data_IF_955176525067
#
_entry.id   IF_955176525067
#
_cell.length_a   1.000
_cell.length_b   1.000
_cell.length_c   1.000
_cell.angle_alpha   90.00
_cell.angle_beta   90.00
_cell.angle_gamma   90.00
#
_symmetry.space_group_name_H-M   'P 1'
#
loop_
_entity.id
_entity.type
_entity.pdbx_description
1 polymer ?
#
# COMPACT_ATOMS: atom_id res chain seq x y z
N UNK A 1 38.42 4.77 -2.74
CA UNK A 1 37.15 5.27 -3.52
C UNK A 1 37.18 4.25 -4.10
N UNK A 2 35.69 3.63 -3.76
CA UNK A 2 34.64 2.26 -4.62
C UNK A 2 33.76 3.54 -6.11
N UNK A 3 33.89 3.26 -6.79
CA UNK A 3 33.04 3.44 -8.02
C UNK A 3 31.86 2.81 -8.09
N UNK A 4 30.52 2.89 -8.23
CA UNK A 4 29.17 2.82 -7.89
C UNK A 4 28.33 3.32 -8.89
N UNK A 5 27.56 2.43 -10.12
CA UNK A 5 27.00 2.82 -10.53
C UNK A 5 25.47 2.53 -10.10
N UNK A 6 24.30 3.56 -10.20
CA UNK A 6 22.87 3.22 -10.04
C UNK A 6 22.36 3.58 -10.83
N UNK A 7 21.37 2.48 -11.28
CA UNK A 7 20.50 2.17 -12.25
C UNK A 7 19.01 2.51 -12.15
N UNK A 8 18.59 3.99 -12.32
CA UNK A 8 17.01 3.98 -11.91
C UNK A 8 16.90 4.88 -11.00
N UNK A 9 16.26 6.24 -10.91
CA UNK A 9 16.33 7.46 -10.50
C UNK A 9 14.84 7.70 -9.27
N UNK A 10 14.32 5.94 -9.20
CA UNK A 10 13.12 6.18 -8.36
C UNK A 10 13.90 5.88 -6.54
N UNK A 11 12.35 5.63 -5.63
CA UNK A 11 12.70 5.92 -4.20
C UNK A 11 13.99 4.89 -3.96
N UNK A 12 14.42 3.76 -4.66
CA UNK A 12 15.22 2.90 -3.79
C UNK A 12 16.66 3.63 -4.74
N UNK A 13 16.69 3.84 -5.66
CA UNK A 13 18.07 4.15 -6.41
C UNK A 13 18.65 5.79 -5.49
N UNK A 14 17.52 6.49 -5.59
CA UNK A 14 17.41 7.80 -4.75
C UNK A 14 17.94 7.85 -3.27
N UNK A 15 17.49 6.65 -2.27
CA UNK A 15 17.83 6.33 -1.10
C UNK A 15 19.34 5.57 -1.27
N UNK A 16 19.58 4.99 -2.46
CA UNK A 16 21.16 4.54 -2.48
C UNK A 16 22.11 5.26 -2.14
N UNK A 17 21.54 6.16 -3.02
CA UNK A 17 22.66 7.67 -3.55
C UNK A 17 22.31 8.39 -2.65
N UNK A 18 21.66 8.46 -1.62
CA UNK A 18 21.43 9.26 -0.02
C UNK A 18 22.50 8.66 0.80
N UNK A 19 22.56 7.21 0.73
CA UNK A 19 22.73 6.62 1.86
C UNK A 19 24.31 6.67 1.25
N UNK A 20 24.99 6.61 0.14
CA UNK A 20 26.21 6.71 -0.29
C UNK A 20 26.65 7.58 -0.05
N UNK A 21 26.11 9.20 0.03
CA UNK A 21 26.47 10.47 -0.22
C UNK A 21 27.06 10.80 1.40
N UNK A 22 27.10 9.91 2.18
CA UNK A 22 27.18 10.23 3.87
C UNK A 22 28.67 9.70 4.09
N UNK A 23 29.10 9.25 2.51
CA UNK A 23 30.42 8.79 2.88
C UNK A 23 31.26 9.15 1.46
N UNK A 24 31.30 9.81 1.51
CA UNK A 24 31.99 10.57 -0.07
C UNK A 24 33.95 10.70 0.10
N UNK A 25 34.53 10.08 1.00
CA UNK A 25 35.73 9.70 1.06
C UNK A 25 35.83 8.06 0.37
N UNK A 26 34.74 7.41 0.71
CA UNK A 26 34.65 5.62 0.26
C UNK A 26 34.00 5.40 -0.76
N UNK A 27 33.46 6.49 -1.38
CA UNK A 27 32.56 6.03 -2.33
C UNK A 27 31.81 7.48 -3.44
N UNK A 28 32.27 6.99 -4.38
CA UNK A 28 32.47 7.85 -6.09
C UNK A 28 30.93 7.27 -6.52
N UNK A 29 29.67 7.78 -6.72
CA UNK A 29 28.53 7.25 -6.94
C UNK A 29 28.08 7.96 -8.52
N UNK A 30 27.34 7.39 -9.55
CA UNK A 30 26.67 7.71 -10.40
C UNK A 30 25.78 7.22 -10.53
N UNK A 31 24.35 8.30 -10.67
CA UNK A 31 23.25 7.91 -10.90
C UNK A 31 22.78 8.18 -12.40
N UNK A 32 21.86 6.86 -13.37
CA UNK A 32 21.22 7.11 -14.12
C UNK A 32 19.74 6.35 -14.27
N UNK A 33 19.43 7.60 -14.73
CA UNK A 33 17.62 7.17 -15.04
C UNK A 33 17.46 7.63 -16.30
N UNK A 34 16.37 7.16 -17.05
CA UNK A 34 16.08 6.84 -18.13
C UNK A 34 14.81 8.08 -18.21
N UNK A 35 14.65 8.82 -17.36
CA UNK A 35 13.66 9.75 -17.62
C UNK A 35 14.17 11.00 -17.42
N UNK A 36 13.57 12.12 -18.05
CA UNK A 36 14.06 13.66 -18.08
C UNK A 36 14.86 13.89 -15.91
N UNK A 37 13.33 13.26 -15.53
CA UNK A 37 13.69 13.85 -13.75
C UNK A 37 13.70 12.10 -13.18
N UNK A 38 14.32 12.64 -11.90
CA UNK A 38 14.43 11.48 -10.93
C UNK A 38 12.67 11.39 -9.89
N UNK A 39 12.44 10.20 -9.35
CA UNK A 39 11.63 10.00 -8.51
C UNK A 39 10.51 9.00 -9.33
N UNK A 40 10.79 8.24 -9.97
CA UNK A 40 9.94 6.81 -11.01
C UNK A 40 9.03 6.82 -10.86
N UNK A 41 7.97 6.41 -10.21
CA UNK A 41 6.80 6.48 -9.90
C UNK A 41 6.20 7.50 -9.30
N UNK A 42 6.26 8.14 -8.14
CA UNK A 42 6.18 9.26 -7.55
C UNK A 42 6.45 10.82 -8.66
N UNK A 43 5.20 11.13 -8.95
CA UNK A 43 4.86 11.82 -10.17
C UNK A 43 4.01 13.45 -9.75
N UNK A 44 4.42 14.08 -9.48
CA UNK A 44 3.29 15.67 -9.31
C UNK A 44 3.35 16.22 -10.63
N UNK A 45 1.77 16.67 -11.12
CA UNK A 45 1.76 17.10 -12.55
C UNK A 45 1.25 18.71 -11.58
N UNK A 46 1.47 19.99 -12.82
CA UNK A 46 0.80 21.04 -12.64
C UNK A 46 -0.88 21.02 -13.05
N UNK A 47 -1.44 21.21 -12.22
CA UNK A 47 -2.75 21.62 -12.64
C UNK A 47 -3.41 22.66 -12.60
N UNK A 48 -3.54 23.16 -13.92
CA UNK A 48 -4.25 24.36 -14.28
C UNK A 48 -5.42 24.76 -13.44
N UNK A 49 -5.78 25.82 -13.52
CA UNK A 49 -6.88 26.41 -12.30
C UNK A 49 -7.56 27.88 -13.39
N UNK A 50 -8.92 27.54 -13.62
CA UNK A 50 -9.42 28.69 -14.01
C UNK A 50 -9.51 30.30 -13.58
N UNK A 51 -8.42 30.11 -12.78
CA UNK A 51 -7.70 32.49 -12.54
C UNK A 51 -6.40 31.95 -12.74
N UNK A 52 -5.90 31.17 -13.99
CA UNK A 52 -4.46 31.33 -14.96
C UNK A 52 -2.82 30.86 -13.72
N UNK A 53 -3.38 30.08 -12.59
CA UNK A 53 -2.30 29.53 -11.99
C UNK A 53 -2.43 27.79 -12.31
N UNK A 54 -1.64 27.40 -11.34
CA UNK A 54 -1.27 25.91 -11.34
C UNK A 54 -1.43 25.43 -9.82
N UNK A 55 -2.29 24.19 -9.81
CA UNK A 55 -1.77 23.48 -8.18
C UNK A 55 -0.86 22.16 -8.46
N UNK A 56 0.03 21.86 -7.81
CA UNK A 56 0.53 20.42 -8.02
C UNK A 56 -0.48 19.14 -7.53
N UNK A 57 -0.49 17.85 -8.49
CA UNK A 57 -1.39 17.23 -8.29
C UNK A 57 -0.20 15.76 -8.37
N UNK A 58 -0.28 15.13 -7.50
CA UNK A 58 0.39 13.73 -7.24
C UNK A 58 -0.54 13.08 -8.06
N UNK A 59 -0.07 12.30 -9.15
CA UNK A 59 -1.39 11.22 -9.73
C UNK A 59 -0.55 10.11 -8.96
N UNK A 60 0.06 9.72 -8.69
CA UNK A 60 0.45 7.89 -8.61
C UNK A 60 0.92 8.07 -6.81
N UNK A 61 2.18 8.08 -6.47
CA UNK A 61 2.18 8.01 -4.78
C UNK A 61 1.93 9.36 -4.23
N UNK A 62 0.60 8.87 -3.65
CA UNK A 62 -0.14 9.92 -3.02
C UNK A 62 -0.70 9.72 -1.83
N UNK A 63 -0.10 8.93 -1.38
CA UNK A 63 -0.33 8.45 0.22
C UNK A 63 0.63 7.59 0.81
N UNK A 64 0.96 8.00 2.31
CA UNK A 64 1.92 6.42 2.97
C UNK A 64 1.12 6.70 4.29
N UNK A 65 1.26 5.28 4.86
CA UNK A 65 0.83 4.80 5.93
C UNK A 65 1.87 5.16 7.31
N UNK A 66 1.92 5.46 8.20
CA UNK A 66 3.34 6.04 8.70
C UNK A 66 3.51 4.50 10.00
N UNK A 67 2.88 3.71 10.38
CA UNK A 67 2.81 2.81 10.42
C UNK A 67 3.57 1.51 9.61
N UNK A 68 3.74 1.77 8.63
CA UNK A 68 3.80 1.25 7.49
C UNK A 68 5.21 1.45 7.22
N UNK A 69 5.57 3.04 6.54
CA UNK A 69 6.39 3.37 5.91
C UNK A 69 7.51 4.27 6.80
N UNK A 70 7.72 3.88 7.86
CA UNK A 70 8.75 4.70 8.53
C UNK A 70 9.81 5.16 8.33
N UNK A 71 10.87 4.98 7.18
CA UNK A 71 11.46 5.73 6.19
C UNK A 71 11.34 6.65 5.71
N UNK A 72 9.84 6.79 5.09
CA UNK A 72 9.49 7.81 4.50
C UNK A 72 8.98 8.81 5.35
N UNK A 73 8.47 8.76 6.65
CA UNK A 73 8.33 9.44 7.25
C UNK A 73 9.22 9.89 8.03
N UNK A 74 10.64 9.77 8.42
CA UNK A 74 11.45 10.33 8.49
C UNK A 74 12.25 11.37 8.26
N UNK A 75 12.37 11.04 6.35
CA UNK A 75 12.74 11.39 5.41
C UNK A 75 12.15 12.64 5.26
N UNK A 76 10.64 12.91 5.44
CA UNK A 76 9.58 13.72 5.02
C UNK A 76 10.14 14.96 6.20
N UNK A 77 10.33 14.26 7.64
CA UNK A 77 10.30 15.03 8.66
C UNK A 77 12.35 15.62 8.71
N UNK A 78 13.08 15.43 7.88
CA UNK A 78 14.23 15.31 7.89
C UNK A 78 14.43 16.72 6.46
N UNK A 79 13.39 17.16 5.58
CA UNK A 79 13.56 18.12 4.85
C UNK A 79 12.20 18.93 5.62
N UNK A 80 11.63 19.07 6.44
CA UNK A 80 10.23 19.69 6.66
C UNK A 80 9.40 19.81 6.14
N UNK A 81 9.27 18.75 5.53
CA UNK A 81 7.96 18.28 4.92
C UNK A 81 6.99 17.59 5.46
N UNK A 82 5.75 18.37 5.89
CA UNK A 82 4.76 18.44 6.78
C UNK A 82 3.99 17.03 6.50
N UNK A 83 3.53 16.09 6.80
CA UNK A 83 2.58 14.92 6.13
C UNK A 83 0.66 15.67 7.06
N UNK A 84 0.21 15.15 5.64
CA UNK A 84 -1.07 16.09 5.49
C UNK A 84 -2.22 14.67 6.15
N UNK A 85 -3.14 14.83 7.23
CA UNK A 85 -3.61 13.63 7.44
C UNK A 85 -4.83 13.87 6.31
N UNK A 86 -5.19 12.60 5.90
CA UNK A 86 -6.04 11.92 4.54
C UNK A 86 -7.08 10.89 5.09
N UNK A 87 -8.05 11.32 5.05
CA UNK A 87 -9.25 10.26 4.77
C UNK A 87 -9.32 8.99 4.13
N UNK A 88 -8.61 7.85 3.30
CA UNK A 88 -8.82 7.65 2.29
C UNK A 88 -10.66 6.88 2.59
N UNK A 89 -11.23 7.16 1.73
CA UNK A 89 -12.42 6.87 1.44
C UNK A 89 -12.89 6.11 0.08
N UNK A 90 -13.37 4.83 0.08
CA UNK A 90 -13.68 4.01 -1.21
C UNK A 90 -14.95 3.57 -1.27
N UNK A 91 -15.42 3.73 -2.66
CA UNK A 91 -16.89 3.37 -3.06
C UNK A 91 -16.88 2.48 -4.31
N UNK A 92 -17.39 1.55 -4.20
CA UNK A 92 -17.59 0.49 -5.34
C UNK A 92 -19.22 0.78 -6.35
N UNK A 93 -19.44 1.23 -7.44
CA UNK A 93 -20.53 1.17 -8.00
C UNK A 93 -20.35 0.08 -9.17
N UNK A 94 -22.09 -0.92 -8.60
CA UNK A 94 -22.04 -2.36 -9.66
C UNK A 94 -23.63 -1.49 -9.78
N UNK A 95 -23.59 -1.47 -11.34
CA UNK A 95 -25.22 -0.91 -12.05
C UNK A 95 -25.50 0.37 -11.14
N UNK A 96 -26.65 -0.05 -10.72
CA UNK A 96 -27.48 1.06 -10.11
C UNK A 96 -27.52 0.83 -8.09
N UNK A 97 -26.07 -0.07 -8.18
CA UNK A 97 -26.06 -0.40 -6.81
C UNK A 97 -24.91 0.05 -6.47
N UNK A 98 -24.71 0.64 -4.58
CA UNK A 98 -23.99 1.26 -4.47
C UNK A 98 -23.21 0.35 -3.47
N UNK A 99 -21.82 0.07 -3.03
CA UNK A 99 -21.12 -0.38 -1.73
C UNK A 99 -20.32 1.08 -1.60
N UNK A 100 -20.17 1.96 -0.08
CA UNK A 100 -19.58 3.11 0.48
C UNK A 100 -19.05 2.46 1.51
N UNK A 101 -17.68 2.54 1.78
CA UNK A 101 -16.90 2.23 3.37
C UNK A 101 -17.56 2.87 4.09
N UNK A 102 -17.50 4.20 3.86
CA UNK A 102 -17.51 5.35 5.11
C UNK A 102 -19.03 5.45 5.26
N UNK A 103 -20.03 5.24 4.43
CA UNK A 103 -21.45 6.00 4.22
C UNK A 103 -22.19 4.36 3.96
N UNK A 104 -23.51 4.74 4.63
CA UNK A 104 -24.22 3.50 4.14
C UNK A 104 -24.80 3.22 2.95
N UNK A 105 -24.90 1.92 2.34
CA UNK A 105 -24.92 2.54 1.00
C UNK A 105 -26.08 0.94 0.88
N UNK A 106 -26.27 0.56 -0.49
CA UNK A 106 -27.57 -0.72 -0.49
C UNK A 106 -26.54 -2.40 -0.37
N UNK A 107 -25.64 -2.21 -1.14
CA UNK A 107 -24.26 -2.86 -0.82
C UNK A 107 -24.08 -3.37 0.57
N UNK A 108 -23.47 -2.48 0.59
CA UNK A 108 -23.56 -2.25 2.56
C UNK A 108 -24.31 -2.96 3.22
N UNK A 109 -25.57 -2.41 3.62
CA UNK A 109 -26.37 -2.89 4.42
C UNK A 109 -26.66 -4.80 4.10
N UNK A 110 -26.72 -5.01 2.98
CA UNK A 110 -27.01 -6.53 2.18
C UNK A 110 -25.84 -7.14 2.75
N UNK A 111 -24.51 -6.74 3.20
CA UNK A 111 -23.39 -7.13 3.22
C UNK A 111 -23.17 -7.35 4.69
N UNK A 112 -23.51 -6.39 5.22
CA UNK A 112 -23.11 -5.79 7.10
C UNK A 112 -23.24 -7.44 7.60
N UNK A 113 -23.42 -8.37 7.85
CA UNK A 113 -23.37 -9.84 8.18
C UNK A 113 -21.86 -10.29 7.67
N UNK A 114 -21.54 -10.66 6.27
CA UNK A 114 -20.69 -10.58 5.82
C UNK A 114 -19.38 -9.95 6.37
N UNK A 115 -19.32 -8.28 6.10
CA UNK A 115 -18.67 -7.31 6.53
C UNK A 115 -18.40 -7.84 8.24
N UNK A 116 -19.19 -7.91 8.69
CA UNK A 116 -18.84 -8.03 10.36
C UNK A 116 -17.75 -9.64 10.92
N UNK A 117 -18.10 -10.60 9.68
CA UNK A 117 -17.55 -11.93 9.87
C UNK A 117 -16.05 -11.55 9.67
N UNK A 118 -16.11 -10.82 8.45
CA UNK A 118 -14.29 -10.52 7.70
C UNK A 118 -14.02 -10.24 9.04
N UNK A 119 -14.31 -8.94 9.51
CA UNK A 119 -13.59 -8.07 10.68
C UNK A 119 -13.57 -8.64 11.32
N UNK A 120 -13.96 -9.81 12.27
CA UNK A 120 -13.29 -10.67 13.00
C UNK A 120 -12.74 -11.98 12.62
N UNK A 121 -12.70 -12.23 11.70
CA UNK A 121 -11.86 -12.89 11.12
C UNK A 121 -10.23 -11.84 11.52
N UNK A 122 -10.36 -11.29 10.65
CA UNK A 122 -9.46 -9.96 10.34
C UNK A 122 -8.56 -9.74 12.10
N UNK A 123 -9.79 -9.24 13.02
CA UNK A 123 -9.09 -9.45 14.11
C UNK A 123 -8.67 -11.02 15.01
N UNK A 124 -8.79 -11.40 14.36
CA UNK A 124 -8.29 -13.84 14.59
C UNK A 124 -6.89 -13.21 14.21
N UNK A 125 -7.08 -13.13 12.92
CA UNK A 125 -5.70 -13.10 11.88
C UNK A 125 -4.64 -12.09 12.58
N UNK A 126 -5.21 -10.82 13.29
CA UNK A 126 -4.04 -10.20 13.44
C UNK A 126 -3.46 -10.95 14.76
N UNK A 127 -4.52 -11.00 15.55
CA UNK A 127 -4.02 -11.61 17.07
C UNK A 127 -2.96 -12.78 16.56
N UNK A 128 -2.71 -13.77 16.10
CA UNK A 128 -1.84 -14.73 15.26
C UNK A 128 -0.95 -14.07 14.89
N UNK A 129 -1.49 -12.83 14.29
CA UNK A 129 -0.11 -12.53 13.25
C UNK A 129 0.71 -11.18 14.14
N UNK A 130 0.62 -11.30 15.37
CA UNK A 130 1.64 -10.85 16.69
C UNK A 130 3.05 -12.05 16.79
N UNK A 131 2.49 -13.02 16.31
CA UNK A 131 3.52 -14.31 15.88
C UNK A 131 4.41 -13.50 14.15
N UNK A 132 4.03 -12.75 13.51
CA UNK A 132 4.47 -12.19 12.47
C UNK A 132 5.19 -10.88 12.70
N UNK A 133 4.63 -9.74 13.37
CA UNK A 133 5.37 -9.00 13.88
C UNK A 133 6.59 -8.75 13.90
N UNK A 134 6.88 -10.09 15.19
CA UNK A 134 8.83 -9.85 15.63
C UNK A 134 9.48 -10.45 14.47
N UNK A 135 10.76 -9.97 14.37
CA UNK A 135 11.62 -9.96 13.38
C UNK A 135 12.42 -11.69 13.20
N UNK A 136 11.75 -12.60 13.97
CA UNK A 136 11.87 -13.87 14.07
C UNK A 136 11.88 -15.03 12.60
N UNK A 137 12.25 -15.13 11.89
CA UNK A 137 12.28 -15.94 10.69
C UNK A 137 11.70 -17.61 11.18
N UNK A 138 11.97 -17.73 12.07
CA UNK A 138 11.70 -19.04 12.79
C UNK A 138 9.96 -18.73 13.09
N UNK A 139 9.61 -17.88 13.77
CA UNK A 139 7.87 -17.68 13.97
C UNK A 139 7.09 -16.93 12.72
N UNK A 140 7.89 -16.49 12.07
CA UNK A 140 7.25 -16.23 10.59
C UNK A 140 7.47 -17.54 9.95
N UNK A 141 8.16 -18.53 9.83
CA UNK A 141 7.83 -19.67 9.22
C UNK A 141 7.07 -20.66 9.61
N UNK A 142 6.55 -20.70 11.08
CA UNK A 142 5.73 -21.19 11.48
C UNK A 142 3.97 -20.64 11.20
N UNK A 143 3.61 -19.57 10.69
CA UNK A 143 2.79 -18.96 10.57
C UNK A 143 2.11 -19.22 9.03
N UNK A 144 1.05 -19.99 9.50
CA UNK A 144 -0.01 -21.08 8.70
C UNK A 144 -0.47 -20.20 7.41
N UNK A 145 -1.04 -18.78 7.97
CA UNK A 145 -1.40 -17.71 6.93
C UNK A 145 -0.32 -17.59 6.05
N UNK A 146 0.97 -17.23 5.70
CA UNK A 146 1.77 -17.34 4.94
C UNK A 146 2.09 -18.73 3.68
N UNK A 147 0.79 -19.66 3.64
CA UNK A 147 1.16 -20.27 3.18
C UNK A 147 -0.21 -21.24 2.16
N UNK A 148 -1.34 -20.59 2.52
CA UNK A 148 -2.54 -20.70 2.22
C UNK A 148 -2.77 -19.19 1.69
N UNK A 149 -3.83 -19.17 0.60
CA UNK A 149 -4.36 -17.85 0.24
C UNK A 149 -5.80 -17.28 0.56
N UNK A 150 -5.96 -16.02 0.28
CA UNK A 150 -6.71 -15.61 1.11
C UNK A 150 -8.04 -16.48 0.58
N UNK A 151 -7.72 -16.84 -0.86
CA UNK A 151 -9.12 -17.18 -1.63
C UNK A 151 -9.38 -18.24 -0.91
N UNK A 152 -8.46 -19.35 -0.27
CA UNK A 152 -8.55 -20.86 0.43
C UNK A 152 -9.15 -20.30 1.85
N UNK A 153 -8.69 -18.91 3.06
CA UNK A 153 -9.51 -18.68 3.64
C UNK A 153 -11.07 -18.12 3.97
N UNK A 154 -11.15 -17.47 2.70
CA UNK A 154 -12.67 -16.88 2.41
C UNK A 154 -13.43 -18.08 2.33
N UNK A 155 -12.65 -19.36 1.34
CA UNK A 155 -13.71 -20.02 1.17
C UNK A 155 -14.27 -21.27 2.55
N UNK A 156 -13.14 -21.08 2.84
CA UNK A 156 -13.20 -22.31 4.60
C UNK A 156 -14.58 -21.13 5.30
N UNK A 157 -13.95 -19.90 5.02
CA UNK A 157 -14.82 -18.67 6.11
C UNK A 157 -16.45 -18.67 5.48
N UNK A 158 -16.64 -19.73 4.34
CA UNK A 158 -18.18 -19.50 3.82
C UNK A 158 -18.67 -18.11 3.12
N UNK A 159 -17.56 -17.57 2.81
CA UNK A 159 -18.32 -16.47 2.17
C UNK A 159 -18.37 -16.31 0.86
N UNK A 160 -19.30 -15.13 0.57
CA UNK A 160 -20.34 -15.51 -0.89
C UNK A 160 -19.73 -14.64 -2.30
N UNK A 161 -19.78 -15.03 -2.92
CA UNK A 161 -18.95 -14.82 -4.08
C UNK A 161 -19.49 -12.81 -4.62
N UNK A 162 -20.52 -12.58 -3.71
CA UNK A 162 -20.86 -11.14 -4.12
C UNK A 162 -20.19 -10.26 -2.82
N UNK A 163 -19.97 -10.62 -1.65
CA UNK A 163 -18.63 -10.04 -0.83
C UNK A 163 -17.53 -9.48 -1.51
N UNK A 164 -16.86 -11.55 -1.91
CA UNK A 164 -15.53 -10.93 -2.13
C UNK A 164 -15.44 -10.27 -3.80
N UNK A 165 -16.34 -10.04 -4.31
CA UNK A 165 -15.90 -9.54 -5.75
C UNK A 165 -16.57 -8.12 -5.48
N UNK A 166 -17.54 -7.78 -5.02
CA UNK A 166 -17.84 -6.58 -4.74
C UNK A 166 -17.64 -5.56 -3.42
N UNK A 167 -17.02 -5.82 -2.32
CA UNK A 167 -16.78 -5.51 -1.29
C UNK A 167 -14.66 -5.56 -1.49
N UNK A 168 -14.95 -7.18 -1.47
CA UNK A 168 -13.00 -7.11 -1.29
C UNK A 168 -12.49 -6.69 -2.57
N UNK A 169 -12.69 -7.23 -3.29
CA UNK A 169 -11.45 -7.32 -4.85
C UNK A 169 -11.31 -5.74 -4.89
N UNK A 170 -12.46 -5.45 -4.97
CA UNK A 170 -12.11 -3.79 -6.04
C UNK A 170 -11.18 -2.84 -4.69
N UNK A 171 -11.44 -3.11 -3.22
CA UNK A 171 -10.96 -2.45 -2.02
C UNK A 171 -9.06 -2.91 -2.74
N UNK A 172 -8.92 -3.83 -2.21
CA UNK A 172 -7.33 -4.57 -2.72
C UNK A 172 -7.07 -4.39 -4.09
N UNK A 173 -7.68 -4.11 -4.76
CA UNK A 173 -7.02 -3.95 -6.51
C UNK A 173 -6.75 -2.25 -6.52
N UNK A 174 -7.84 -1.66 -5.81
CA UNK A 174 -7.13 -0.36 -5.30
C UNK A 174 -5.93 -0.27 -4.77
N UNK A 175 -5.58 -0.70 -3.86
CA UNK A 175 -4.38 -0.89 -2.86
C UNK A 175 -2.94 -1.62 -3.64
N UNK A 176 -3.26 -2.57 -4.18
CA UNK A 176 -2.47 -3.48 -4.54
C UNK A 176 -1.95 -3.09 -5.93
N UNK A 177 -2.70 -3.16 -6.78
CA UNK A 177 -2.74 -2.52 -8.17
C UNK A 177 -2.51 -3.85 -8.93
N UNK A 178 -3.36 -5.33 -7.98
CA UNK A 178 -2.99 -7.36 -8.58
C UNK A 178 -4.26 -7.31 -8.82
N UNK A 179 -4.40 -7.95 -9.78
CA UNK A 179 -5.79 -8.59 -9.81
C UNK A 179 -5.99 -9.68 -9.74
N UNK A 180 -4.98 -10.37 -9.00
CA UNK A 180 -5.36 -11.96 -8.43
C UNK A 180 -5.02 -12.04 -6.93
N UNK A 181 -5.21 -10.78 -5.90
CA UNK A 181 -5.28 -10.64 -4.84
C UNK A 181 -5.78 -11.88 -3.71
N UNK A 182 -6.77 -12.77 -4.10
CA UNK A 182 -7.14 -13.64 -3.62
C UNK A 182 -6.01 -15.09 -3.58
N UNK A 183 -5.53 -14.70 -4.69
CA UNK A 183 -3.75 -16.12 -4.73
C UNK A 183 -2.97 -15.74 -3.77
N UNK A 184 -2.86 -14.53 -3.68
CA UNK A 184 -1.72 -13.90 -2.21
C UNK A 184 -1.75 -14.45 -0.72
N UNK A 185 -0.80 -14.54 -0.54
CA UNK A 185 -1.08 -15.33 1.44
C UNK A 185 -1.77 -14.18 2.14
N UNK A 186 -2.93 -15.15 2.92
CA UNK A 186 -3.57 -14.51 3.54
C UNK A 186 -2.82 -13.66 5.13
N UNK A 187 -1.38 -14.25 5.27
CA UNK A 187 -0.80 -12.70 6.12
C UNK A 187 -0.84 -11.74 5.11
N UNK A 188 -0.67 -11.72 3.90
CA UNK A 188 -0.66 -10.18 3.85
C UNK A 188 -1.78 -8.93 3.95
N UNK A 189 -2.86 -9.67 4.16
CA UNK A 189 -4.11 -9.12 4.75
C UNK A 189 -4.04 -8.54 6.30
N UNK A 190 -3.34 -8.91 6.77
CA UNK A 190 -3.32 -8.74 8.42
C UNK A 190 -2.36 -7.84 8.81
N UNK A 191 -1.55 -7.62 7.42
CA UNK A 191 -0.66 -5.74 8.16
C UNK A 191 -1.53 -4.83 7.51
N UNK A 192 -2.91 -4.67 6.81
CA UNK A 192 -3.41 -3.87 7.28
C UNK A 192 -4.72 -3.54 7.68
#
# INVERSE_FOLDING_TARGET
MRRIAIVGGGISGLGAAWALNHHPDRFDFRLFEAQEQVGGNAITADMPQDGGGSIPFDISVTACIPSIYHHIVLLMERFGIDLVDTRFSYSVKYQDRLYAHDFDSNIRQQLQPEIAKFQRMLRRLHRIGWLTRKQSKFLNALNPFNYISMGTVLNLGGFSGEFRYKVLKPMFVNFLMATNVFDMPAALFSRY
#
